data_IF_228411630328
#
_entry.id   IF_228411630328
#
_cell.length_a   1.000
_cell.length_b   1.000
_cell.length_c   1.000
_cell.angle_alpha   90.00
_cell.angle_beta   90.00
_cell.angle_gamma   90.00
#
_symmetry.space_group_name_H-M   'P 1'
#
loop_
_entity.id
_entity.type
_entity.pdbx_description
1 polymer ?
#
# COMPACT_ATOMS: atom_id res chain seq x y z
N UNK A 1 21.83 19.44 17.76
CA UNK A 1 22.71 18.38 17.02
C UNK A 1 22.11 18.03 15.74
N UNK A 2 22.81 17.93 14.29
CA UNK A 2 22.57 17.34 13.43
C UNK A 2 22.24 15.85 13.33
N UNK A 3 20.69 15.94 13.02
CA UNK A 3 20.18 14.21 13.38
C UNK A 3 20.64 12.46 13.22
N UNK A 4 21.76 12.90 12.11
CA UNK A 4 22.24 11.49 12.08
C UNK A 4 21.49 11.31 10.75
N UNK A 5 20.58 11.91 10.40
CA UNK A 5 19.38 11.16 9.31
C UNK A 5 19.78 12.00 8.40
N UNK A 6 19.96 10.62 7.33
CA UNK A 6 20.18 11.16 5.92
C UNK A 6 19.34 11.40 5.20
N UNK A 7 18.88 12.54 4.54
CA UNK A 7 18.16 12.97 3.35
C UNK A 7 17.34 12.05 2.86
N UNK A 8 16.08 12.06 2.33
CA UNK A 8 15.34 11.33 1.99
C UNK A 8 15.69 10.76 0.51
N UNK A 9 16.23 9.43 0.70
CA UNK A 9 15.75 8.82 -0.75
C UNK A 9 15.58 9.18 -2.43
N UNK A 10 14.27 8.96 -1.67
CA UNK A 10 13.05 9.63 -2.96
C UNK A 10 12.83 10.90 -3.10
N UNK A 11 12.79 11.94 -2.40
CA UNK A 11 12.52 13.50 -2.95
C UNK A 11 13.59 14.15 -2.57
N UNK A 12 14.79 13.95 -1.76
CA UNK A 12 15.57 14.62 -1.44
C UNK A 12 15.43 15.30 -0.11
N UNK A 13 14.09 15.62 0.67
CA UNK A 13 13.19 16.39 1.51
C UNK A 13 14.31 15.81 3.05
N UNK A 14 13.63 16.39 3.73
CA UNK A 14 14.11 16.75 5.52
C UNK A 14 13.24 15.17 5.87
N UNK A 15 14.46 14.47 6.79
CA UNK A 15 13.75 13.06 7.72
C UNK A 15 13.37 14.03 8.76
N UNK A 16 11.92 13.62 9.66
CA UNK A 16 11.47 14.27 10.76
C UNK A 16 11.38 12.55 11.69
N UNK A 17 12.00 12.66 13.02
CA UNK A 17 11.85 11.64 13.98
C UNK A 17 10.53 12.26 14.71
N UNK A 18 9.55 10.78 15.06
CA UNK A 18 8.37 11.40 15.88
C UNK A 18 8.29 10.71 16.85
N UNK A 19 8.05 10.15 18.36
CA UNK A 19 8.07 9.25 19.24
C UNK A 19 6.77 10.21 19.79
N UNK A 20 6.09 9.33 19.71
CA UNK A 20 4.73 9.51 20.37
C UNK A 20 4.29 8.41 21.57
N UNK A 21 3.42 8.36 22.41
CA UNK A 21 3.59 7.43 24.02
C UNK A 21 3.98 5.98 23.36
N UNK A 22 2.97 5.36 22.46
CA UNK A 22 3.15 3.99 22.01
C UNK A 22 3.89 3.45 21.09
N UNK A 23 4.29 4.16 19.90
CA UNK A 23 4.60 4.39 18.80
C UNK A 23 5.78 5.75 18.48
N UNK A 24 6.77 5.03 17.38
CA UNK A 24 7.79 5.56 16.83
C UNK A 24 8.52 5.51 15.53
N UNK A 25 8.50 6.73 14.84
CA UNK A 25 8.93 6.24 13.53
C UNK A 25 9.44 7.59 12.88
N UNK A 26 10.37 7.23 11.49
CA UNK A 26 11.06 8.58 11.24
C UNK A 26 10.14 8.60 9.69
N UNK A 27 10.03 9.84 9.54
CA UNK A 27 9.14 10.01 8.37
C UNK A 27 9.52 10.77 7.43
N UNK A 28 9.62 11.55 5.89
CA UNK A 28 9.87 12.58 5.40
C UNK A 28 8.85 13.22 5.18
N UNK A 29 9.52 14.79 5.66
CA UNK A 29 8.32 15.78 5.90
C UNK A 29 7.63 16.17 4.29
N UNK A 30 8.10 15.74 3.25
CA UNK A 30 7.96 15.96 1.91
C UNK A 30 6.77 15.33 1.15
N UNK A 31 7.49 13.60 1.19
CA UNK A 31 7.09 12.70 0.59
C UNK A 31 6.18 11.40 1.46
N UNK A 32 6.14 11.89 2.36
CA UNK A 32 5.29 11.17 3.67
C UNK A 32 5.95 9.84 3.99
N UNK A 33 7.41 8.84 3.05
CA UNK A 33 7.54 7.71 3.05
C UNK A 33 8.14 7.71 4.40
N UNK A 34 7.97 6.80 5.06
CA UNK A 34 8.76 6.68 6.84
C UNK A 34 9.14 5.07 7.05
N UNK A 35 9.75 5.00 7.92
CA UNK A 35 10.48 3.68 8.68
C UNK A 35 8.72 3.05 8.81
N UNK A 36 9.13 1.72 9.02
CA UNK A 36 7.79 1.03 10.11
C UNK A 36 8.12 1.34 11.21
N UNK A 37 6.67 1.27 11.95
CA UNK A 37 6.64 2.03 13.22
C UNK A 37 7.31 1.21 14.16
N UNK A 38 8.05 1.82 15.22
CA UNK A 38 8.14 0.40 16.55
C UNK A 38 7.47 0.57 17.43
N UNK A 39 7.17 -0.07 18.66
CA UNK A 39 6.76 -0.31 19.83
C UNK A 39 7.76 0.46 20.70
N UNK A 40 6.81 1.44 21.58
CA UNK A 40 7.50 2.11 22.70
C UNK A 40 7.28 1.59 24.16
N UNK A 41 6.51 0.52 24.07
CA UNK A 41 6.19 -0.26 25.46
C UNK A 41 7.66 -0.77 26.41
N UNK A 42 8.13 -0.21 26.84
CA UNK A 42 9.54 -0.45 27.17
C UNK A 42 10.44 0.08 27.06
N UNK A 43 10.67 0.94 25.88
CA UNK A 43 12.13 1.72 25.35
C UNK A 43 12.09 2.93 25.95
N UNK A 44 13.23 3.24 26.06
CA UNK A 44 13.70 4.89 25.82
C UNK A 44 13.29 5.57 24.21
N UNK A 45 13.38 6.66 24.27
CA UNK A 45 13.45 7.54 22.99
C UNK A 45 14.67 7.37 22.26
N UNK A 46 15.50 7.45 22.58
CA UNK A 46 17.01 7.23 22.32
C UNK A 46 17.30 5.77 21.31
N UNK A 47 16.82 4.69 22.23
CA UNK A 47 16.99 3.61 22.05
C UNK A 47 15.78 3.30 20.40
N UNK A 48 15.13 3.98 20.85
CA UNK A 48 14.05 4.32 19.59
C UNK A 48 14.86 4.75 18.24
N UNK A 49 14.69 5.78 18.91
CA UNK A 49 15.73 6.65 17.72
C UNK A 49 16.91 5.97 16.97
N UNK A 50 17.59 5.28 17.61
CA UNK A 50 18.94 4.60 17.26
C UNK A 50 18.23 3.67 16.08
N UNK A 51 17.70 3.29 16.34
CA UNK A 51 16.79 1.34 15.75
C UNK A 51 16.63 1.85 14.37
N UNK A 52 15.39 3.38 13.99
CA UNK A 52 15.41 3.69 13.48
C UNK A 52 16.04 4.45 12.53
N UNK A 53 16.72 4.78 12.79
CA UNK A 53 17.95 5.81 12.37
C UNK A 53 18.81 5.17 11.28
N UNK A 54 19.35 3.53 12.20
CA UNK A 54 19.98 2.47 11.31
C UNK A 54 19.01 2.27 10.27
N UNK A 55 17.22 1.83 10.12
CA UNK A 55 16.47 1.49 9.16
C UNK A 55 16.69 2.57 8.27
N UNK A 56 16.42 3.73 8.49
CA UNK A 56 16.01 5.07 7.75
C UNK A 56 17.57 4.86 6.76
N UNK A 57 18.68 5.14 7.31
CA UNK A 57 20.02 5.12 6.42
C UNK A 57 20.64 4.11 5.49
N UNK A 58 19.97 2.80 6.02
CA UNK A 58 20.16 1.64 5.35
C UNK A 58 19.71 1.96 3.82
N UNK A 59 18.81 2.56 4.20
CA UNK A 59 18.02 2.94 2.22
C UNK A 59 18.91 3.56 1.74
N UNK A 60 19.74 4.16 2.21
CA UNK A 60 20.62 5.04 1.18
C UNK A 60 22.13 4.44 0.99
N UNK A 61 22.67 3.49 2.22
CA UNK A 61 23.97 3.06 2.21
C UNK A 61 23.50 1.94 1.24
N UNK A 62 23.86 2.34 0.14
CA UNK A 62 23.82 0.61 -1.12
C UNK A 62 25.08 -0.27 -0.87
N UNK A 63 25.13 -1.52 0.30
CA UNK A 63 26.02 -2.39 -0.20
C UNK A 63 26.22 -2.19 -1.30
N UNK A 64 27.74 -2.71 -2.03
CA UNK A 64 27.76 -3.36 -3.32
C UNK A 64 27.40 -4.84 -2.66
N UNK A 65 26.53 -5.13 -3.75
CA UNK A 65 25.40 -6.76 -4.58
C UNK A 65 26.84 -7.35 -4.35
N UNK A 66 26.78 -8.80 -3.88
CA UNK A 66 27.64 -9.72 -3.85
C UNK A 66 27.38 -10.13 -6.15
N UNK A 67 28.19 -11.06 -6.56
CA UNK A 67 27.32 -11.37 -7.70
C UNK A 67 25.85 -12.29 -8.17
N UNK A 68 26.06 -13.54 -6.85
CA UNK A 68 24.91 -14.10 -7.06
C UNK A 68 23.61 -13.14 -6.49
N UNK A 69 23.68 -12.41 -5.94
CA UNK A 69 22.63 -11.09 -5.45
C UNK A 69 21.91 -10.50 -6.97
N UNK A 70 23.36 -9.55 -7.69
CA UNK A 70 22.97 -9.21 -8.75
C UNK A 70 22.39 -10.44 -9.87
N UNK A 71 22.48 -11.55 -9.76
CA UNK A 71 22.00 -12.93 -10.83
C UNK A 71 20.53 -13.15 -10.25
N UNK A 72 20.39 -13.20 -8.80
CA UNK A 72 19.02 -13.43 -8.42
C UNK A 72 18.14 -12.30 -8.82
N UNK A 73 18.92 -11.26 -8.93
CA UNK A 73 17.62 -10.02 -9.23
C UNK A 73 17.30 -9.64 -10.27
N UNK A 74 18.44 -10.12 -11.43
CA UNK A 74 18.04 -10.07 -12.81
C UNK A 74 17.01 -11.27 -13.61
N UNK A 75 16.85 -12.63 -12.36
CA UNK A 75 15.95 -13.71 -12.40
C UNK A 75 14.71 -13.32 -11.76
N UNK A 76 14.39 -12.14 -11.28
CA UNK A 76 12.82 -12.05 -11.15
C UNK A 76 12.63 -11.08 -11.82
N UNK A 77 10.92 -11.16 -12.07
CA UNK A 77 10.53 -9.84 -12.86
C UNK A 77 10.89 -9.14 -12.58
N UNK A 78 11.50 -8.26 -13.31
CA UNK A 78 11.78 -6.56 -13.23
C UNK A 78 10.54 -5.60 -12.85
N UNK A 79 10.26 -5.05 -12.37
CA UNK A 79 9.12 -4.04 -12.64
C UNK A 79 9.81 -2.50 -13.25
N UNK A 80 9.05 -2.26 -13.69
CA UNK A 80 9.51 -0.62 -14.37
C UNK A 80 10.06 0.24 -13.41
N UNK A 81 9.72 0.47 -12.01
CA UNK A 81 10.75 0.62 -10.93
C UNK A 81 11.84 0.38 -10.34
N UNK A 82 12.22 -0.97 -10.86
CA UNK A 82 13.44 -1.79 -10.21
C UNK A 82 14.27 -1.34 -11.23
N UNK A 83 13.87 -1.07 -12.83
CA UNK A 83 15.25 -1.01 -13.80
C UNK A 83 16.20 -0.21 -13.55
N UNK A 84 15.87 1.73 -13.41
CA UNK A 84 16.77 2.65 -12.90
C UNK A 84 17.81 2.11 -11.98
N UNK A 85 17.36 1.53 -10.76
CA UNK A 85 18.11 0.98 -9.44
C UNK A 85 19.06 0.28 -10.48
N UNK A 86 18.57 -0.94 -10.92
CA UNK A 86 19.86 -2.36 -11.55
C UNK A 86 20.19 -1.52 -12.55
N UNK A 87 20.16 -0.96 -13.87
CA UNK A 87 20.94 0.07 -14.88
C UNK A 87 22.24 0.64 -13.90
N UNK A 88 22.05 1.10 -12.79
CA UNK A 88 23.18 2.12 -11.75
C UNK A 88 24.01 1.03 -11.30
N UNK A 89 23.54 -0.23 -10.32
CA UNK A 89 24.10 -0.96 -9.96
C UNK A 89 25.70 -1.62 -11.46
N UNK A 90 24.88 -2.14 -12.59
CA UNK A 90 25.23 -2.78 -13.61
C UNK A 90 26.65 -1.74 -13.95
N UNK A 91 26.09 -0.43 -14.08
CA UNK A 91 27.14 1.12 -14.77
C UNK A 91 28.20 0.74 -13.40
N UNK A 92 27.91 0.70 -12.18
CA UNK A 92 28.87 0.83 -11.28
C UNK A 92 30.08 -0.62 -11.15
N UNK A 93 29.16 -1.84 -11.70
CA UNK A 93 30.07 -2.61 -11.35
C UNK A 93 30.37 -3.24 -12.90
N UNK A 94 30.21 -2.70 -13.86
CA UNK A 94 30.80 -3.21 -15.11
C UNK A 94 31.93 -2.09 -15.97
N UNK A 95 32.71 -1.16 -14.75
CA UNK A 95 33.53 -0.54 -15.68
C UNK A 95 35.07 -1.67 -15.57
N UNK A 96 34.89 -1.79 -17.28
CA UNK A 96 35.87 -2.71 -17.91
C UNK A 96 35.45 -4.07 -18.33
N UNK A 97 34.11 -4.60 -18.05
CA UNK A 97 33.86 -6.05 -18.65
C UNK A 97 32.40 -6.28 -19.55
N UNK A 98 32.34 -5.24 -20.61
CA UNK A 98 31.15 -5.23 -21.82
C UNK A 98 30.86 -6.90 -22.28
N UNK A 99 32.08 -7.41 -22.40
CA UNK A 99 32.53 -8.78 -22.91
C UNK A 99 31.54 -9.83 -22.03
N UNK A 100 31.76 -10.30 -20.92
CA UNK A 100 30.92 -10.79 -20.19
C UNK A 100 29.06 -10.15 -19.54
N UNK A 101 29.39 -8.93 -19.52
CA UNK A 101 27.99 -7.80 -19.21
C UNK A 101 27.04 -7.99 -20.13
N UNK A 102 27.45 -8.17 -21.34
CA UNK A 102 26.21 -7.75 -22.89
C UNK A 102 25.43 -8.50 -23.13
N UNK A 103 25.88 -10.10 -22.86
CA UNK A 103 24.93 -11.15 -22.88
C UNK A 103 23.49 -10.88 -21.94
N UNK A 104 24.11 -10.58 -20.72
CA UNK A 104 23.13 -10.33 -19.34
C UNK A 104 21.69 -9.10 -20.00
N UNK A 105 22.68 -8.20 -20.14
CA UNK A 105 21.52 -6.86 -21.06
C UNK A 105 21.06 -7.39 -21.93
N UNK A 106 21.76 -7.84 -23.26
CA UNK A 106 20.57 -8.57 -24.12
C UNK A 106 19.74 -9.26 -24.14
N UNK A 107 19.31 -10.77 -22.66
CA UNK A 107 18.85 -11.36 -22.89
C UNK A 107 17.63 -10.37 -21.08
N UNK A 108 17.63 -9.27 -20.82
CA UNK A 108 16.99 -8.70 -20.11
C UNK A 108 16.03 -7.65 -20.55
N UNK A 109 16.68 -7.07 -22.13
CA UNK A 109 16.14 -6.04 -22.91
C UNK A 109 15.13 -6.63 -23.82
N UNK A 110 15.72 -7.92 -23.99
CA UNK A 110 14.27 -9.24 -24.45
C UNK A 110 13.12 -9.44 -23.41
N UNK A 111 13.17 -9.34 -22.27
CA UNK A 111 12.05 -9.16 -21.19
C UNK A 111 11.07 -8.44 -21.37
N UNK A 112 12.04 -6.98 -21.34
CA UNK A 112 11.68 -5.42 -20.90
C UNK A 112 10.53 -5.88 -22.61
N UNK A 113 11.36 -5.92 -23.68
CA UNK A 113 10.64 -6.06 -24.79
C UNK A 113 9.37 -6.89 -24.90
N UNK A 114 8.73 -7.71 -24.06
CA UNK A 114 7.69 -8.14 -24.13
C UNK A 114 6.47 -7.49 -23.40
N UNK A 115 5.26 -7.39 -24.47
CA UNK A 115 4.40 -6.54 -24.21
C UNK A 115 3.60 -7.12 -22.12
N UNK A 116 4.08 -5.67 -21.87
CA UNK A 116 3.52 -5.98 -20.48
C UNK A 116 1.34 -6.48 -20.37
N UNK A 117 1.33 -7.75 -20.27
CA UNK A 117 -0.18 -8.26 -20.16
C UNK A 117 -0.84 -7.45 -18.87
N UNK A 118 -1.43 -6.07 -18.92
CA UNK A 118 -1.73 -5.96 -17.47
C UNK A 118 -3.04 -6.74 -17.79
N UNK A 119 -3.21 -7.69 -17.00
CA UNK A 119 -4.97 -8.10 -16.94
C UNK A 119 -5.52 -6.90 -15.91
N UNK A 120 -6.57 -6.13 -16.48
CA UNK A 120 -7.45 -5.27 -16.19
C UNK A 120 -8.07 -6.30 -15.41
N UNK A 121 -8.05 -6.51 -13.82
CA UNK A 121 -8.89 -7.04 -12.98
C UNK A 121 -10.45 -6.25 -13.72
N UNK A 122 -11.12 -7.13 -14.13
CA UNK A 122 -12.82 -6.78 -14.56
C UNK A 122 -13.29 -8.10 -14.02
N UNK A 123 -13.79 -7.33 -12.95
CA UNK A 123 -15.03 -8.14 -12.26
C UNK A 123 -15.68 -9.17 -12.66
N UNK A 124 -16.28 -10.23 -12.72
CA UNK A 124 -17.44 -10.92 -13.24
C UNK A 124 -18.09 -10.31 -13.72
N UNK A 125 -19.10 -10.09 -14.69
CA UNK A 125 -20.51 -9.51 -14.84
C UNK A 125 -21.49 -9.68 -13.68
N UNK A 126 -21.54 -10.92 -12.93
CA UNK A 126 -22.66 -11.14 -11.70
C UNK A 126 -21.82 -9.93 -11.14
N UNK A 127 -20.48 -9.64 -10.45
CA UNK A 127 -20.38 -8.82 -9.15
C UNK A 127 -21.23 -7.41 -9.32
N UNK A 128 -20.62 -7.03 -11.33
CA UNK A 128 -21.04 -5.76 -11.62
C UNK A 128 -22.27 -5.37 -11.28
N UNK A 129 -23.23 -6.28 -11.67
CA UNK A 129 -24.78 -6.17 -11.43
C UNK A 129 -25.04 -6.48 -10.10
N UNK A 130 -24.62 -6.90 -8.91
CA UNK A 130 -24.84 -7.06 -7.81
C UNK A 130 -24.59 -5.72 -7.55
N UNK A 131 -23.13 -5.65 -7.52
CA UNK A 131 -22.91 -4.02 -6.50
C UNK A 131 -23.93 -2.67 -7.18
N UNK A 132 -23.72 -2.88 -8.67
CA UNK A 132 -25.19 -1.85 -9.25
C UNK A 132 -26.57 -1.66 -8.85
N UNK A 133 -27.07 -3.16 -8.41
CA UNK A 133 -28.13 -3.30 -7.52
C UNK A 133 -28.06 -2.38 -5.95
N UNK A 134 -26.99 -2.67 -5.38
CA UNK A 134 -26.73 -2.65 -4.21
C UNK A 134 -26.31 -0.87 -3.89
N UNK A 135 -25.61 -0.15 -5.14
CA UNK A 135 -25.86 1.19 -5.28
C UNK A 135 -26.97 1.89 -5.32
N UNK A 136 -28.02 0.99 -5.86
CA UNK A 136 -29.43 1.76 -6.51
C UNK A 136 -30.18 1.46 -4.86
N UNK A 137 -30.18 0.64 -3.99
CA UNK A 137 -30.21 0.36 -2.83
C UNK A 137 -29.99 1.65 -1.78
N UNK A 138 -28.78 1.87 -2.00
CA UNK A 138 -28.26 2.85 -1.13
C UNK A 138 -28.57 4.08 -1.44
N UNK A 139 -28.78 4.38 -2.85
CA UNK A 139 -29.33 5.85 -3.45
C UNK A 139 -30.73 6.17 -3.44
N UNK A 140 -31.41 5.62 -3.03
CA UNK A 140 -33.38 5.51 -2.71
C UNK A 140 -33.08 6.10 -1.19
N UNK A 141 -32.29 5.90 -0.58
CA UNK A 141 -31.76 5.83 1.23
C UNK A 141 -31.00 6.99 1.25
N UNK A 142 -30.56 7.69 0.27
CA UNK A 142 -30.01 9.15 0.23
C UNK A 142 -30.72 10.31 0.76
N UNK A 143 -30.26 10.68 1.55
CA UNK A 143 -31.60 11.78 1.93
C UNK A 143 -30.23 13.51 1.90
N UNK A 144 -30.59 14.57 1.63
CA UNK A 144 -30.36 15.34 1.02
C UNK A 144 -30.35 16.61 2.60
N UNK A 145 -29.66 16.42 3.56
CA UNK A 145 -29.71 17.01 4.76
C UNK A 145 -28.73 18.81 4.40
N UNK A 146 -29.51 19.39 5.15
CA UNK A 146 -27.98 20.93 5.15
C UNK A 146 -27.37 21.13 6.57
N UNK A 147 -26.10 20.87 6.69
CA UNK A 147 -25.23 21.59 7.91
C UNK A 147 -24.72 22.61 7.75
N UNK A 148 -24.53 24.04 8.52
CA UNK A 148 -23.89 25.00 8.06
C UNK A 148 -24.64 25.32 6.68
N UNK A 149 -25.48 25.45 6.80
CA UNK A 149 -26.18 25.93 5.11
C UNK A 149 -25.66 25.17 3.84
N UNK A 150 -24.37 24.52 3.88
CA UNK A 150 -23.73 23.08 3.04
C UNK A 150 -24.85 22.47 2.59
N UNK A 151 -25.26 21.95 1.43
CA UNK A 151 -25.97 20.98 1.32
C UNK A 151 -24.93 19.19 1.64
N UNK A 152 -25.26 18.59 2.24
CA UNK A 152 -24.72 17.23 2.33
C UNK A 152 -25.22 16.08 2.06
N UNK A 153 -25.26 14.64 1.99
CA UNK A 153 -25.91 13.40 1.54
C UNK A 153 -25.74 12.75 2.61
N UNK A 154 -26.78 12.36 3.18
CA UNK A 154 -26.70 11.30 4.18
C UNK A 154 -27.84 10.08 3.88
N UNK A 155 -26.72 8.52 4.43
CA UNK A 155 -27.60 7.74 3.83
C UNK A 155 -28.56 7.43 5.82
N UNK A 156 -29.35 6.79 5.49
CA UNK A 156 -30.39 6.14 6.52
C UNK A 156 -29.74 5.10 7.14
N UNK A 157 -30.02 5.00 8.31
CA UNK A 157 -28.65 4.04 8.83
C UNK A 157 -29.30 2.17 8.47
N UNK A 158 -28.70 1.21 8.44
CA UNK A 158 -29.14 -0.23 8.04
C UNK A 158 -29.83 -0.56 9.29
N UNK A 159 -31.12 -1.27 9.29
CA UNK A 159 -31.27 -1.95 10.53
C UNK A 159 -30.40 -2.65 11.06
N UNK A 160 -30.30 -2.84 12.20
CA UNK A 160 -29.62 -3.60 13.13
C UNK A 160 -29.74 -5.17 12.71
N UNK A 161 -30.73 -5.75 12.81
CA UNK A 161 -30.95 -6.78 12.48
C UNK A 161 -30.20 -7.21 11.02
N UNK A 162 -30.17 -6.68 9.87
CA UNK A 162 -29.71 -6.91 8.97
C UNK A 162 -27.73 -7.02 9.04
N UNK A 163 -27.58 -6.38 9.73
CA UNK A 163 -25.91 -6.23 10.13
C UNK A 163 -25.96 -7.55 10.82
N UNK A 164 -26.71 -7.98 11.85
CA UNK A 164 -26.06 -8.86 12.87
C UNK A 164 -26.46 -10.46 11.74
N UNK A 165 -27.07 -10.42 10.70
CA UNK A 165 -27.59 -11.40 10.28
C UNK A 165 -26.34 -11.49 9.04
N UNK A 166 -25.93 -10.32 8.46
CA UNK A 166 -24.57 -10.25 7.48
C UNK A 166 -23.12 -10.61 8.32
N UNK A 167 -23.27 -10.41 9.57
CA UNK A 167 -21.81 -10.44 10.79
C UNK A 167 -22.33 -12.06 10.66
N UNK A 168 -23.44 -12.67 10.52
CA UNK A 168 -23.22 -14.05 11.21
C UNK A 168 -23.16 -14.66 10.14
N UNK A 169 -23.62 -14.58 8.73
CA UNK A 169 -23.06 -14.81 7.21
C UNK A 169 -21.58 -14.73 6.82
N UNK A 170 -20.51 -14.40 7.88
CA UNK A 170 -19.35 -14.04 7.76
C UNK A 170 -18.60 -15.07 8.82
N UNK A 171 -19.31 -15.43 10.01
CA UNK A 171 -18.72 -15.69 11.25
C UNK A 171 -17.47 -16.96 11.15
N UNK A 172 -17.90 -17.83 9.49
CA UNK A 172 -16.99 -19.14 9.73
C UNK A 172 -15.81 -18.49 8.84
N UNK A 173 -15.31 -17.62 8.42
CA UNK A 173 -14.36 -16.64 7.61
C UNK A 173 -13.72 -16.51 8.59
N UNK A 174 -12.09 -16.74 8.10
CA UNK A 174 -10.81 -15.99 8.91
C UNK A 174 -11.10 -14.88 8.88
N UNK A 175 -11.53 -14.28 10.04
CA UNK A 175 -11.43 -12.35 9.48
C UNK A 175 -12.86 -11.73 9.28
N UNK A 176 -13.99 -11.49 10.34
CA UNK A 176 -15.39 -10.65 9.64
C UNK A 176 -15.50 -9.54 9.66
N UNK A 177 -13.79 -8.45 9.38
CA UNK A 177 -13.80 -7.18 9.34
C UNK A 177 -12.43 -6.70 7.84
N UNK A 178 -11.85 -8.05 7.64
CA UNK A 178 -11.15 -7.25 7.05
C UNK A 178 -11.86 -7.10 4.87
N UNK A 179 -12.89 -7.35 4.61
CA UNK A 179 -13.93 -7.45 4.00
C UNK A 179 -14.58 -6.59 4.60
N UNK A 180 -14.43 -5.43 4.82
CA UNK A 180 -15.59 -4.15 4.69
C UNK A 180 -16.86 -4.03 3.85
N UNK A 181 -16.58 -4.36 2.47
CA UNK A 181 -17.44 -4.06 1.24
C UNK A 181 -18.10 -5.47 1.42
N UNK A 182 -17.88 -6.31 1.23
CA UNK A 182 -18.74 -7.28 1.53
C UNK A 182 -19.46 -7.20 2.57
N UNK A 183 -18.95 -6.96 4.22
CA UNK A 183 -19.87 -7.25 4.84
C UNK A 183 -21.25 -6.23 4.75
N UNK A 184 -20.76 -4.70 4.14
CA UNK A 184 -21.90 -3.94 4.23
C UNK A 184 -22.59 -4.50 2.86
N UNK A 185 -22.31 -4.94 1.92
CA UNK A 185 -22.94 -5.44 1.15
C UNK A 185 -24.42 -6.32 1.35
N UNK A 186 -23.39 -7.37 2.13
CA UNK A 186 -24.79 -8.04 3.02
C UNK A 186 -25.66 -7.48 3.59
N UNK A 187 -25.11 -6.65 4.65
CA UNK A 187 -26.40 -5.77 5.42
C UNK A 187 -27.14 -4.74 4.43
N UNK A 188 -26.79 -4.55 3.04
CA UNK A 188 -27.44 -3.57 2.35
C UNK A 188 -28.49 -4.68 1.36
N UNK A 189 -27.96 -5.94 0.74
CA UNK A 189 -29.00 -6.98 0.72
C UNK A 189 -29.97 -7.43 1.52
N UNK A 190 -29.82 -7.21 2.54
CA UNK A 190 -30.86 -7.60 3.93
C UNK A 190 -31.84 -6.67 4.20
N UNK A 191 -31.82 -5.59 3.55
CA UNK A 191 -32.66 -4.47 3.72
C UNK A 191 -33.91 -4.32 2.47
N UNK A 192 -35.15 -4.64 3.01
CA UNK A 192 -36.34 -5.04 2.15
C UNK A 192 -36.50 -3.52 1.64
N UNK A 193 -36.45 -3.25 0.42
CA UNK A 193 -37.26 -2.47 -0.31
C UNK A 193 -38.02 -1.29 0.31
N UNK A 194 -38.96 -1.75 0.82
CA UNK A 194 -39.97 -0.77 1.32
C UNK A 194 -39.65 -0.49 2.61
N UNK A 195 -38.33 -0.50 3.35
CA UNK A 195 -37.89 -0.27 4.76
C UNK A 195 -38.45 1.35 5.00
N UNK A 196 -38.64 1.67 6.18
CA UNK A 196 -38.76 2.44 6.84
C UNK A 196 -38.45 2.80 7.80
N UNK A 197 -37.50 3.71 8.60
CA UNK A 197 -36.95 4.08 10.09
C UNK A 197 -38.42 4.01 11.01
#
# INVERSE_FOLDING_TARGET
MPSGLLQCAHCDGAPLFIAGRLQALIVCEECGISTPPIDMDGQNRDAAFTQLSAIWNNRVEHRPADATAISMTARRALTASDIPYFLNLVALTAAGDWATNGPRLSAMAAALAQPGYEFKHVDPPETVISQAVRYQKLLKRAKIIYVDGAPMVRFEPVPALCAEIAEEALADRDWPLLDLHEYIGKAIDGVPDHWQP
#
